data_IF_016929934405
#
_entry.id   IF_016929934405
#
_cell.length_a   1.000
_cell.length_b   1.000
_cell.length_c   1.000
_cell.angle_alpha   90.00
_cell.angle_beta   90.00
_cell.angle_gamma   90.00
#
_symmetry.space_group_name_H-M   'P 1'
#
loop_
_entity.id
_entity.type
_entity.pdbx_description
1 polymer ?
#
# COMPACT_ATOMS: atom_id res chain seq x y z
N UNK A 1 -41.55 14.23 -18.80
CA UNK A 1 -40.46 14.63 -17.84
C UNK A 1 -40.25 12.75 -16.53
N UNK A 2 -39.15 12.44 -16.85
CA UNK A 2 -38.46 11.12 -16.00
C UNK A 2 -38.13 12.08 -14.70
N UNK A 3 -38.86 11.74 -13.60
CA UNK A 3 -38.57 11.79 -11.86
C UNK A 3 -37.24 11.28 -12.16
N UNK A 4 -36.25 11.38 -12.09
CA UNK A 4 -35.07 10.81 -11.83
C UNK A 4 -34.89 11.05 -9.90
N UNK A 5 -34.78 9.93 -9.78
CA UNK A 5 -34.91 9.46 -8.32
C UNK A 5 -33.68 9.26 -7.65
N UNK A 6 -33.50 10.28 -7.35
CA UNK A 6 -32.08 10.71 -6.90
C UNK A 6 -31.89 9.89 -5.60
N UNK A 7 -30.42 8.53 -5.87
CA UNK A 7 -29.93 7.86 -4.94
C UNK A 7 -28.76 8.58 -4.45
N UNK A 8 -28.56 8.91 -3.01
CA UNK A 8 -27.61 9.55 -2.50
C UNK A 8 -26.72 8.55 -2.59
N UNK A 9 -25.22 9.39 -3.24
CA UNK A 9 -23.57 9.35 -3.17
C UNK A 9 -23.17 9.29 -1.89
N UNK A 10 -23.19 8.17 -1.18
CA UNK A 10 -22.72 8.49 0.23
C UNK A 10 -21.41 7.93 0.75
N UNK A 11 -20.63 8.30 1.14
CA UNK A 11 -19.60 7.63 1.93
C UNK A 11 -18.89 8.03 3.53
N UNK A 12 -19.00 6.78 4.27
CA UNK A 12 -18.61 6.73 5.67
C UNK A 12 -17.60 6.24 5.82
N UNK A 13 -16.05 6.75 6.18
CA UNK A 13 -15.08 6.55 6.89
C UNK A 13 -14.72 6.56 8.28
N UNK A 14 -14.60 5.70 9.14
CA UNK A 14 -13.97 5.85 10.03
C UNK A 14 -12.67 5.04 10.25
N UNK A 15 -11.43 5.50 10.86
CA UNK A 15 -10.25 5.37 10.95
C UNK A 15 -9.95 5.43 12.55
N UNK A 16 -9.25 4.46 13.20
CA UNK A 16 -8.79 4.80 14.09
C UNK A 16 -7.15 3.88 13.89
N UNK A 17 -6.37 4.95 14.98
CA UNK A 17 -5.05 4.59 15.56
C UNK A 17 -4.30 4.21 16.66
N UNK A 18 -4.08 3.00 17.31
CA UNK A 18 -3.67 2.90 18.45
C UNK A 18 -1.90 2.49 18.95
N UNK A 19 -1.31 3.07 19.54
CA UNK A 19 0.11 2.59 19.53
C UNK A 19 0.35 2.70 20.80
N UNK A 20 0.78 1.65 21.60
CA UNK A 20 1.27 1.08 22.93
C UNK A 20 2.85 0.51 22.58
N UNK A 21 3.89 0.97 23.99
CA UNK A 21 4.88 0.09 24.81
C UNK A 21 4.42 -1.14 25.18
N UNK A 22 5.03 -2.59 25.13
CA UNK A 22 4.70 -3.43 25.57
C UNK A 22 5.76 -3.58 26.64
N UNK A 23 6.70 -2.63 27.32
CA UNK A 23 8.15 -3.27 27.69
C UNK A 23 7.89 -1.78 28.89
N UNK A 24 8.58 -1.47 29.81
CA UNK A 24 8.96 -0.61 30.80
C UNK A 24 10.02 0.36 29.83
N UNK A 25 10.88 -0.21 29.00
CA UNK A 25 12.02 0.32 28.46
C UNK A 25 11.64 1.03 27.12
N UNK A 26 10.53 0.73 26.72
CA UNK A 26 9.48 0.95 25.62
C UNK A 26 10.31 1.09 24.53
N UNK A 27 10.80 -0.57 24.14
CA UNK A 27 11.62 -1.04 23.19
C UNK A 27 10.89 -1.82 22.29
N UNK A 28 9.93 -2.56 22.80
CA UNK A 28 8.63 -3.19 22.07
C UNK A 28 7.62 -2.52 21.83
N UNK A 29 7.20 -2.12 21.19
CA UNK A 29 6.01 -1.57 20.47
C UNK A 29 5.20 -2.60 20.01
N UNK A 30 3.88 -1.95 20.17
CA UNK A 30 2.78 -2.87 19.20
C UNK A 30 1.60 -1.65 19.02
N UNK A 31 1.47 -1.85 17.37
CA UNK A 31 0.75 -0.77 16.97
C UNK A 31 -0.67 -1.20 16.31
N UNK A 32 -1.50 -0.56 16.31
CA UNK A 32 -3.04 -0.97 15.44
C UNK A 32 -3.32 0.28 14.77
N UNK A 33 -4.13 0.21 13.69
CA UNK A 33 -4.54 0.56 12.53
C UNK A 33 -5.80 0.19 12.21
N UNK A 34 -7.09 0.64 12.30
CA UNK A 34 -8.03 -0.06 11.76
C UNK A 34 -8.91 1.37 10.75
N UNK A 35 -9.09 0.72 9.56
CA UNK A 35 -10.19 1.97 8.71
C UNK A 35 -11.20 0.85 8.52
N UNK A 36 -12.50 1.46 8.75
CA UNK A 36 -13.96 0.82 8.07
C UNK A 36 -14.49 2.19 7.31
N UNK A 37 -15.06 1.65 6.14
CA UNK A 37 -15.59 2.44 5.27
C UNK A 37 -16.32 1.50 4.43
N UNK A 38 -17.52 2.66 4.43
CA UNK A 38 -18.90 2.22 3.54
C UNK A 38 -19.32 3.84 2.60
N UNK A 39 -19.43 2.88 1.17
CA UNK A 39 -19.47 3.50 0.21
C UNK A 39 -20.88 3.57 -0.53
N UNK A 40 -21.16 3.95 -1.06
CA UNK A 40 -22.63 4.08 -2.48
C UNK A 40 -22.15 4.68 -3.52
N UNK A 41 -22.00 4.33 -4.39
CA UNK A 41 -21.46 4.79 -6.12
C UNK A 41 -22.74 4.66 -6.86
N UNK A 42 -23.21 5.93 -7.67
CA UNK A 42 -24.46 5.60 -8.78
C UNK A 42 -23.45 6.36 -9.41
N UNK A 43 -23.51 5.69 -11.45
CA UNK A 43 -23.34 6.52 -12.21
C UNK A 43 -23.61 6.07 -13.14
N UNK A 44 -23.98 6.62 -14.19
CA UNK A 44 -24.72 6.18 -15.86
C UNK A 44 -23.83 5.70 -16.79
N UNK A 45 -24.10 4.29 -16.95
CA UNK A 45 -23.74 3.46 -17.87
C UNK A 45 -24.10 3.84 -18.66
N UNK A 46 -23.45 3.90 -20.38
CA UNK A 46 -24.32 3.84 -21.75
C UNK A 46 -23.94 2.60 -22.31
N UNK A 47 -25.24 2.10 -22.57
CA UNK A 47 -25.35 0.68 -23.00
C UNK A 47 -25.86 0.77 -24.78
N UNK A 48 -24.73 0.19 -25.48
CA UNK A 48 -25.05 -0.14 -27.17
C UNK A 48 -25.43 -1.18 -27.04
N UNK A 49 -27.37 -1.13 -27.80
CA UNK A 49 -27.83 -2.48 -28.51
C UNK A 49 -27.98 -1.86 -29.81
N UNK A 50 -27.59 -2.48 -31.31
CA UNK A 50 -27.53 -1.77 -32.23
C UNK A 50 -27.47 -0.17 -32.60
N UNK A 51 -27.84 0.37 -33.03
CA UNK A 51 -28.41 1.65 -32.93
C UNK A 51 -29.19 2.63 -32.05
N UNK A 52 -29.56 2.19 -30.97
CA UNK A 52 -29.92 2.49 -30.07
C UNK A 52 -29.04 2.73 -28.61
N UNK A 53 -28.86 3.82 -28.45
CA UNK A 53 -28.08 4.45 -27.01
C UNK A 53 -28.49 4.47 -25.62
N UNK A 54 -28.51 3.67 -24.82
CA UNK A 54 -29.24 3.63 -23.51
C UNK A 54 -28.51 4.19 -22.38
N UNK A 55 -28.80 5.03 -21.25
CA UNK A 55 -28.39 5.44 -20.50
C UNK A 55 -28.73 4.73 -19.79
N UNK A 56 -28.17 3.64 -18.71
CA UNK A 56 -28.35 2.41 -17.74
C UNK A 56 -28.14 2.92 -16.24
N UNK A 57 -28.53 3.46 -15.43
CA UNK A 57 -28.32 3.65 -14.11
C UNK A 57 -27.19 2.36 -13.52
N UNK A 58 -26.17 2.41 -13.21
CA UNK A 58 -25.07 1.62 -12.32
C UNK A 58 -25.14 2.00 -10.58
N UNK A 59 -25.37 1.32 -9.45
CA UNK A 59 -25.01 1.86 -8.43
C UNK A 59 -24.12 0.31 -7.85
N UNK A 60 -22.80 0.55 -7.15
CA UNK A 60 -22.38 -0.12 -6.73
C UNK A 60 -22.41 -0.15 -4.81
N UNK A 61 -22.46 -1.02 -4.00
CA UNK A 61 -22.56 -0.77 -2.67
C UNK A 61 -20.97 -1.25 -2.12
N UNK A 62 -20.09 -0.24 -1.44
CA UNK A 62 -18.28 -1.07 -1.10
C UNK A 62 -18.75 -0.95 0.52
N UNK A 63 -18.10 -1.91 1.03
CA UNK A 63 -17.66 -2.51 2.02
C UNK A 63 -16.50 -2.37 2.40
N UNK A 64 -15.93 -1.53 2.97
CA UNK A 64 -14.18 -1.98 3.52
C UNK A 64 -14.08 -2.25 5.10
N UNK A 65 -13.06 -3.20 5.56
CA UNK A 65 -12.23 -3.17 6.51
C UNK A 65 -10.97 -3.67 6.45
N UNK A 66 -10.50 -2.59 6.93
CA UNK A 66 -8.86 -2.71 6.83
C UNK A 66 -8.33 -2.42 8.06
N UNK A 67 -7.02 -3.93 8.59
CA UNK A 67 -7.03 -4.03 9.59
C UNK A 67 -5.21 -3.92 9.55
N UNK A 68 -5.08 -3.32 10.38
CA UNK A 68 -2.99 -3.36 10.75
C UNK A 68 -2.86 -3.55 12.17
N UNK A 69 -2.07 -4.75 12.05
CA UNK A 69 -0.80 -4.76 13.02
C UNK A 69 0.11 -4.64 13.05
N UNK A 70 0.73 -3.92 13.98
CA UNK A 70 2.56 -3.74 13.77
C UNK A 70 3.45 -4.17 15.36
N UNK A 71 4.12 -4.79 15.05
CA UNK A 71 5.36 -4.96 16.11
C UNK A 71 6.66 -4.77 15.92
N UNK A 72 7.34 -3.80 16.99
CA UNK A 72 8.40 -3.08 16.51
C UNK A 72 9.24 -2.78 17.64
N UNK A 73 10.75 -3.55 17.54
CA UNK A 73 11.49 -4.00 18.55
C UNK A 73 12.86 -2.72 18.41
N UNK A 74 13.48 -2.51 19.13
CA UNK A 74 14.28 -1.61 19.39
C UNK A 74 15.74 -1.93 19.97
N UNK A 75 16.47 -2.28 18.94
CA UNK A 75 17.69 -3.39 19.31
C UNK A 75 18.60 -2.02 19.55
N UNK A 76 18.92 -2.39 20.76
CA UNK A 76 20.05 -0.83 21.60
C UNK A 76 19.13 0.36 21.17
N UNK A 77 20.25 1.98 20.64
CA UNK A 77 20.12 2.98 20.66
C UNK A 77 19.45 3.37 19.21
N UNK A 78 20.01 2.64 18.03
CA UNK A 78 19.90 3.31 16.75
C UNK A 78 19.21 1.84 15.90
N UNK A 79 19.22 0.80 16.72
CA UNK A 79 18.77 -0.80 15.58
C UNK A 79 17.32 -0.36 15.70
N UNK A 80 16.40 -0.84 14.50
CA UNK A 80 14.84 -1.10 14.65
C UNK A 80 14.84 -2.82 14.26
N UNK A 81 13.88 -3.72 14.35
CA UNK A 81 13.33 -5.04 13.94
C UNK A 81 12.23 -4.38 13.84
N UNK A 82 11.11 -4.95 12.78
CA UNK A 82 9.67 -4.94 12.87
C UNK A 82 8.95 -6.12 12.02
N UNK A 83 7.87 -6.59 12.43
CA UNK A 83 7.12 -7.20 11.68
C UNK A 83 5.21 -6.87 11.51
N UNK A 84 4.78 -6.80 10.76
CA UNK A 84 3.39 -6.12 9.93
C UNK A 84 2.38 -6.94 9.48
N UNK A 85 1.55 -6.97 9.83
CA UNK A 85 0.26 -8.19 9.37
C UNK A 85 -0.58 -6.58 9.03
N UNK A 86 -1.50 -6.98 7.92
CA UNK A 86 -2.52 -6.29 7.09
C UNK A 86 -3.17 -7.34 6.40
N UNK A 87 -4.85 -6.92 6.89
CA UNK A 87 -6.06 -7.90 6.27
C UNK A 87 -6.69 -6.88 5.94
N UNK A 88 -7.35 -6.64 4.43
CA UNK A 88 -8.01 -5.58 3.88
C UNK A 88 -9.47 -6.50 3.24
N UNK A 89 -10.31 -6.78 4.05
CA UNK A 89 -11.64 -7.35 3.28
C UNK A 89 -12.79 -6.12 2.81
N UNK A 90 -13.44 -6.77 1.24
CA UNK A 90 -13.65 -5.88 0.69
C UNK A 90 -14.85 -6.93 0.06
N UNK A 91 -16.42 -5.93 0.12
CA UNK A 91 -17.18 -6.37 0.11
C UNK A 91 -17.46 -6.03 -1.04
N UNK A 92 -17.88 -6.06 -2.47
CA UNK A 92 -18.68 -5.08 -3.87
C UNK A 92 -19.71 -5.91 -3.76
N UNK A 93 -20.89 -4.98 -3.85
CA UNK A 93 -22.36 -5.44 -4.41
C UNK A 93 -22.83 -4.83 -5.18
N UNK A 94 -22.79 -5.06 -6.65
CA UNK A 94 -23.26 -3.74 -8.27
C UNK A 94 -24.29 -4.80 -8.91
N UNK A 95 -25.46 -4.14 -9.41
CA UNK A 95 -26.60 -4.58 -9.89
C UNK A 95 -26.58 -4.93 -11.68
N UNK A 96 -25.49 -3.74 -11.82
CA UNK A 96 -25.47 -3.86 -13.39
C UNK A 96 -24.93 -3.95 -13.75
N UNK A 97 -23.53 -4.85 -13.49
CA UNK A 97 -22.34 -4.67 -14.56
C UNK A 97 -22.11 -6.32 -14.20
N UNK A 98 -20.90 -6.68 -15.42
CA UNK A 98 -20.47 -8.51 -15.58
C UNK A 98 -20.06 -8.82 -14.09
N UNK A 99 -20.47 -8.40 -12.76
CA UNK A 99 -19.99 -8.48 -11.39
C UNK A 99 -21.18 -8.58 -10.96
N UNK A 100 -21.98 -9.57 -10.35
CA UNK A 100 -22.69 -9.10 -8.88
C UNK A 100 -22.65 -8.68 -7.62
N UNK A 101 -21.50 -9.41 -7.14
CA UNK A 101 -20.67 -9.73 -6.00
C UNK A 101 -19.28 -9.93 -6.10
N UNK A 102 -18.33 -9.16 -5.41
CA UNK A 102 -17.25 -9.48 -4.77
C UNK A 102 -16.82 -9.38 -3.72
N UNK A 103 -16.10 -10.62 -3.09
CA UNK A 103 -16.08 -10.87 -1.68
C UNK A 103 -14.38 -10.95 -1.13
N UNK A 104 -13.64 -10.26 -1.24
CA UNK A 104 -12.42 -10.09 -1.41
C UNK A 104 -11.75 -10.10 -0.49
N UNK A 105 -10.24 -10.49 0.00
CA UNK A 105 -9.57 -10.20 1.17
C UNK A 105 -8.00 -9.65 0.37
N UNK A 106 -7.59 -8.79 0.57
CA UNK A 106 -6.19 -9.06 0.26
C UNK A 106 -5.31 -8.48 1.80
N UNK A 107 -4.23 -9.35 1.86
CA UNK A 107 -3.42 -9.34 3.27
C UNK A 107 -2.24 -9.27 2.89
N UNK A 108 -1.55 -8.99 3.74
CA UNK A 108 -0.03 -8.23 3.65
C UNK A 108 0.91 -8.52 4.79
N UNK A 109 1.88 -9.51 4.68
CA UNK A 109 2.54 -9.53 6.45
C UNK A 109 4.11 -9.41 5.56
N UNK A 110 4.76 -9.13 6.32
CA UNK A 110 6.18 -8.32 6.32
C UNK A 110 7.22 -7.84 7.39
N UNK A 111 8.58 -8.54 6.70
CA UNK A 111 9.25 -7.60 8.29
C UNK A 111 10.43 -6.75 7.92
N UNK A 112 10.72 -5.68 8.56
CA UNK A 112 11.27 -4.55 8.35
C UNK A 112 12.95 -5.12 9.40
N UNK A 113 14.08 -4.51 8.92
CA UNK A 113 14.59 -4.26 9.94
C UNK A 113 15.95 -2.75 9.07
N UNK A 114 16.43 -2.21 10.41
CA UNK A 114 18.00 -1.37 10.25
C UNK A 114 18.79 -1.57 11.01
N UNK A 115 19.91 -1.87 10.97
CA UNK A 115 21.18 -1.68 11.89
C UNK A 115 22.01 -0.69 11.59
N UNK A 116 22.39 -0.02 12.96
CA UNK A 116 23.66 0.55 12.13
C UNK A 116 24.54 0.13 12.92
N UNK A 117 25.57 -0.42 12.30
CA UNK A 117 27.28 -1.20 12.54
C UNK A 117 27.91 -0.09 12.65
N UNK A 118 28.90 -0.94 13.44
CA UNK A 118 30.29 -0.26 12.83
C UNK A 118 30.64 0.38 11.90
N UNK A 119 31.85 1.29 11.64
CA UNK A 119 32.16 2.00 11.04
C UNK A 119 31.35 3.04 10.38
N UNK A 120 29.87 3.90 10.76
CA UNK A 120 29.21 4.34 10.28
C UNK A 120 28.62 3.71 8.78
N UNK A 121 28.38 2.47 9.00
CA UNK A 121 27.30 1.35 7.76
C UNK A 121 25.92 1.51 8.51
N UNK A 122 25.23 1.54 7.80
CA UNK A 122 23.82 1.55 8.13
C UNK A 122 23.26 0.54 7.34
N UNK A 123 22.41 -0.44 7.36
CA UNK A 123 22.02 -1.95 7.12
C UNK A 123 20.65 -1.88 7.37
N UNK A 124 19.46 -1.23 5.84
CA UNK A 124 17.69 -1.46 6.04
C UNK A 124 17.54 -2.60 4.82
N UNK A 125 16.18 -3.32 5.41
CA UNK A 125 15.69 -3.94 4.63
C UNK A 125 14.44 -4.09 4.68
N UNK A 126 13.60 -4.34 3.99
CA UNK A 126 11.59 -4.74 4.24
C UNK A 126 11.62 -6.01 3.60
N UNK A 127 10.91 -7.02 3.44
CA UNK A 127 10.49 -7.97 2.85
C UNK A 127 8.93 -8.08 3.38
N UNK A 128 8.06 -7.99 2.11
CA UNK A 128 6.42 -8.10 2.06
C UNK A 128 5.98 -9.35 0.97
N UNK A 129 5.11 -10.09 1.79
CA UNK A 129 4.18 -10.57 1.01
C UNK A 129 2.74 -9.83 0.63
N UNK A 130 2.32 -9.76 -0.56
CA UNK A 130 1.09 -9.32 -1.10
C UNK A 130 0.44 -10.43 -1.30
N UNK A 131 -0.61 -10.72 -0.69
CA UNK A 131 -1.70 -11.83 -1.06
C UNK A 131 -3.18 -11.42 -0.95
N UNK A 132 -3.68 -11.57 -2.49
CA UNK A 132 -4.99 -11.70 -3.12
C UNK A 132 -6.14 -12.79 -3.13
N UNK A 133 -6.81 -12.81 -2.08
CA UNK A 133 -7.90 -13.99 -2.37
C UNK A 133 -9.44 -13.63 -2.96
N UNK A 134 -9.93 -14.31 -3.07
CA UNK A 134 -11.64 -14.04 -3.44
C UNK A 134 -11.82 -13.08 -4.54
N UNK A 135 -11.38 -13.05 -5.29
CA UNK A 135 -11.35 -11.92 -6.54
C UNK A 135 -12.04 -12.91 -7.73
N UNK A 136 -12.77 -13.11 -8.76
CA UNK A 136 -13.69 -13.62 -9.48
C UNK A 136 -12.34 -13.97 -10.95
N UNK A 137 -11.62 -12.75 -11.38
CA UNK A 137 -10.50 -13.53 -11.98
C UNK A 137 -9.15 -14.35 -11.89
N UNK A 138 -8.86 -15.25 -11.90
CA UNK A 138 -7.48 -15.72 -11.43
C UNK A 138 -6.21 -15.32 -11.26
N UNK A 139 -6.65 -14.23 -12.55
CA UNK A 139 -5.05 -13.32 -12.28
C UNK A 139 -5.32 -12.58 -11.40
N UNK A 140 -6.44 -12.28 -10.72
CA UNK A 140 -6.45 -11.21 -9.54
C UNK A 140 -5.95 -11.84 -8.25
N UNK A 141 -5.88 -12.62 -8.56
CA UNK A 141 -5.87 -13.78 -6.90
C UNK A 141 -3.83 -14.15 -7.07
N UNK A 142 -3.30 -13.04 -6.50
CA UNK A 142 -1.70 -13.22 -6.85
C UNK A 142 -1.45 -13.41 -5.26
N UNK A 143 -0.26 -13.79 -5.31
CA UNK A 143 1.19 -13.53 -4.45
C UNK A 143 2.19 -12.91 -4.74
N UNK A 144 2.28 -11.95 -4.33
CA UNK A 144 3.77 -11.16 -4.69
C UNK A 144 5.06 -10.56 -3.71
N UNK A 145 6.25 -11.75 -3.49
CA UNK A 145 6.81 -11.28 -2.53
C UNK A 145 8.12 -10.22 -2.71
N UNK A 146 7.86 -9.08 -2.48
CA UNK A 146 8.97 -7.66 -2.52
C UNK A 146 9.97 -8.24 -1.42
N UNK A 147 11.48 -7.46 -2.01
CA UNK A 147 12.00 -7.61 -1.14
C UNK A 147 12.62 -6.38 -1.31
N UNK A 148 13.15 -5.13 -0.42
CA UNK A 148 14.16 -4.25 -1.11
C UNK A 148 15.54 -4.26 -0.09
N UNK A 149 16.40 -3.49 -0.04
CA UNK A 149 17.19 -3.71 0.86
C UNK A 149 18.23 -1.99 0.44
N UNK A 150 18.68 -1.51 1.46
CA UNK A 150 19.62 -0.37 1.45
C UNK A 150 21.25 -0.75 2.27
N UNK A 151 21.73 -0.46 1.77
CA UNK A 151 23.05 -0.17 2.42
C UNK A 151 23.54 1.01 1.80
N UNK A 152 24.30 1.90 3.82
CA UNK A 152 24.71 3.41 3.36
C UNK A 152 26.10 3.07 4.16
N UNK A 153 26.99 3.88 3.74
CA UNK A 153 28.00 4.46 4.46
C UNK A 153 28.63 5.37 4.43
N UNK A 154 28.91 6.16 5.54
CA UNK A 154 29.10 8.12 5.87
C UNK A 154 30.57 7.57 5.99
N UNK A 155 31.21 8.68 5.47
CA UNK A 155 32.37 8.99 5.73
C UNK A 155 33.02 10.43 5.58
N UNK A 156 33.95 10.88 6.03
CA UNK A 156 34.72 12.50 5.91
C UNK A 156 33.78 13.11 7.47
N UNK A 157 33.90 12.31 7.97
CA UNK A 157 32.91 13.06 9.53
C UNK A 157 31.81 13.61 9.57
N UNK A 158 30.74 12.57 8.54
CA UNK A 158 29.53 13.04 8.29
C UNK A 158 29.23 13.17 6.59
N UNK A 159 30.33 13.68 6.44
CA UNK A 159 30.05 15.08 5.06
C UNK A 159 30.02 14.19 3.75
N UNK A 160 29.82 12.82 3.34
CA UNK A 160 30.01 12.19 2.13
C UNK A 160 29.12 10.77 2.43
N UNK A 161 28.52 10.98 2.20
CA UNK A 161 27.19 9.25 2.34
C UNK A 161 27.20 8.68 0.85
N UNK A 162 27.52 7.09 0.93
CA UNK A 162 26.91 6.60 -0.76
C UNK A 162 26.04 5.56 -0.05
N UNK A 163 24.84 5.68 -0.89
CA UNK A 163 23.94 4.24 -0.80
C UNK A 163 23.35 3.70 -1.71
N UNK A 164 23.54 2.71 -1.19
CA UNK A 164 22.96 1.80 -2.33
C UNK A 164 21.51 1.12 -2.20
N UNK A 165 20.45 1.91 -2.77
CA UNK A 165 19.45 0.93 -2.35
C UNK A 165 19.52 -0.05 -3.73
N UNK A 166 18.55 -1.44 -3.11
CA UNK A 166 18.04 -2.83 -4.55
C UNK A 166 16.51 -2.56 -4.10
N UNK A 167 15.91 -2.35 -5.35
CA UNK A 167 14.26 -2.68 -5.10
C UNK A 167 13.66 -3.92 -5.84
N UNK A 168 12.72 -4.33 -5.14
CA UNK A 168 12.45 -5.83 -5.51
C UNK A 168 13.45 -6.75 -6.64
N UNK A 169 14.27 -6.85 -5.37
CA UNK A 169 15.57 -8.12 -5.73
C UNK A 169 14.89 -9.01 -6.14
N UNK A 170 13.99 -9.36 -5.89
CA UNK A 170 13.27 -11.02 -6.51
C UNK A 170 13.00 -10.84 -8.10
N UNK A 171 12.01 -9.64 -8.39
CA UNK A 171 11.72 -9.42 -9.55
C UNK A 171 10.06 -9.86 -9.58
N UNK A 172 9.31 -9.65 -8.33
CA UNK A 172 8.22 -10.22 -8.18
C UNK A 172 7.41 -9.29 -8.24
N UNK A 173 7.54 -7.68 -8.53
CA UNK A 173 6.68 -6.96 -8.36
C UNK A 173 5.66 -7.21 -9.50
N UNK A 174 4.26 -6.81 -9.03
CA UNK A 174 3.31 -7.25 -10.43
C UNK A 174 2.39 -5.81 -10.63
N UNK A 175 2.94 -5.65 -11.89
CA UNK A 175 2.53 -4.03 -12.35
C UNK A 175 1.26 -3.80 -12.72
N UNK A 176 0.54 -4.53 -12.46
CA UNK A 176 -1.35 -4.65 -12.49
C UNK A 176 -2.23 -3.81 -11.62
N UNK A 177 -2.31 -2.93 -11.90
CA UNK A 177 -3.53 -2.27 -10.63
C UNK A 177 -4.64 -2.19 -11.41
N UNK A 178 -5.55 -3.12 -10.42
CA UNK A 178 -7.11 -3.39 -10.77
C UNK A 178 -7.92 -2.52 -9.47
N UNK A 179 -8.84 -1.82 -10.44
CA UNK A 179 -9.99 -0.89 -9.82
C UNK A 179 -11.48 -1.76 -10.03
N UNK A 180 -12.08 -1.69 -9.08
CA UNK A 180 -13.71 -1.92 -9.58
C UNK A 180 -14.51 -0.27 -8.75
N UNK A 181 -15.39 -0.26 -9.74
CA UNK A 181 -16.27 0.71 -9.09
C UNK A 181 -17.52 0.96 -9.75
N UNK A 182 -17.96 1.54 -10.00
CA UNK A 182 -20.22 1.77 -10.89
C UNK A 182 -19.67 1.92 -12.40
N UNK A 183 -18.85 2.23 -12.61
CA UNK A 183 -18.67 2.39 -14.07
C UNK A 183 -17.98 0.76 -14.88
N UNK A 184 -16.95 0.24 -14.29
CA UNK A 184 -16.96 -1.33 -14.05
C UNK A 184 -15.75 -1.66 -13.82
N UNK A 185 -15.11 -2.84 -14.04
CA UNK A 185 -13.74 -3.44 -14.05
C UNK A 185 -12.56 -2.76 -14.87
N UNK A 186 -11.49 -2.09 -14.61
CA UNK A 186 -10.54 -0.95 -14.72
C UNK A 186 -9.38 -1.71 -14.42
N UNK A 187 -8.90 -2.62 -15.36
CA UNK A 187 -6.58 -2.90 -15.33
C UNK A 187 -6.10 -2.07 -15.91
N UNK A 188 -5.13 -1.69 -15.20
CA UNK A 188 -3.89 -0.56 -15.70
C UNK A 188 -2.80 -1.05 -15.70
N UNK A 189 -2.07 -1.34 -17.17
CA UNK A 189 -0.65 -2.23 -16.80
C UNK A 189 0.20 -0.82 -16.67
N UNK A 190 0.91 -1.24 -15.51
CA UNK A 190 2.03 -0.07 -15.53
C UNK A 190 3.51 -0.42 -16.17
N UNK A 191 4.15 0.25 -17.01
CA UNK A 191 5.18 -0.37 -17.23
C UNK A 191 6.25 -0.04 -16.59
N UNK A 192 6.42 -0.58 -15.44
CA UNK A 192 7.46 -0.57 -14.52
C UNK A 192 9.03 -1.42 -14.65
N UNK A 193 10.09 -0.89 -14.21
CA UNK A 193 11.08 -1.49 -13.67
C UNK A 193 10.67 -2.86 -13.20
N UNK A 194 10.91 -3.90 -12.72
CA UNK A 194 10.64 -4.98 -12.40
C UNK A 194 11.29 -5.17 -11.41
N UNK A 195 13.29 -5.11 -11.45
CA UNK A 195 14.09 -4.92 -10.35
C UNK A 195 14.97 -3.78 -11.04
N UNK A 196 15.71 -3.34 -10.14
CA UNK A 196 16.71 -2.21 -10.19
C UNK A 196 17.91 -2.16 -8.90
N UNK A 197 18.84 -1.06 -8.97
CA UNK A 197 19.52 -0.42 -7.84
C UNK A 197 19.69 0.45 -8.71
N UNK A 198 20.06 2.03 -7.10
CA UNK A 198 20.32 3.04 -7.56
C UNK A 198 21.76 2.94 -6.60
N UNK A 199 22.14 4.09 -6.86
CA UNK A 199 23.31 4.42 -5.97
C UNK A 199 23.53 6.06 -6.16
N UNK A 200 23.20 6.43 -4.60
CA UNK A 200 23.33 7.53 -4.10
C UNK A 200 24.40 8.42 -3.60
N UNK A 201 24.89 9.73 -4.25
CA UNK A 201 26.27 9.68 -3.36
C UNK A 201 25.33 11.44 -2.90
N UNK A 202 25.75 11.54 -1.54
CA UNK A 202 25.61 12.94 -0.90
C UNK A 202 26.46 13.53 -0.30
N UNK A 203 26.95 14.69 -0.28
CA UNK A 203 27.85 15.23 0.04
C UNK A 203 27.33 17.04 0.75
N UNK A 204 27.54 16.98 2.20
CA UNK A 204 27.30 18.15 2.72
C UNK A 204 28.58 18.89 3.01
N UNK A 205 27.81 20.62 2.12
CA UNK A 205 28.58 21.60 2.29
C UNK A 205 28.42 22.32 3.32
N UNK A 206 29.23 22.24 4.79
CA UNK A 206 28.68 23.35 5.38
C UNK A 206 29.64 24.44 5.14
N UNK A 207 28.71 25.36 4.66
CA UNK A 207 29.48 27.19 4.55
C UNK A 207 29.37 27.81 6.41
N UNK A 208 30.84 28.12 6.89
CA UNK A 208 30.39 29.25 7.75
C UNK A 208 30.18 30.92 7.48
N UNK A 209 29.32 30.88 7.55
CA UNK A 209 29.00 32.44 7.25
C UNK A 209 30.12 33.22 7.72
N UNK A 210 30.05 33.86 6.91
CA UNK A 210 31.47 35.19 7.32
C UNK A 210 30.91 36.07 8.13
N UNK A 211 31.51 35.88 8.96
CA UNK A 211 31.63 37.69 10.06
C UNK A 211 32.06 38.71 8.78
N UNK A 212 30.74 39.44 8.94
CA UNK A 212 30.91 40.51 8.58
C UNK A 212 31.18 41.86 9.98
#
# INVERSE_FOLDING_TARGET
>A
LYKLKYQRVVNYSVNTNYEQPLDKMKRLTFGTWTRMEYANSVDLIGKSEGSNYQAIRSSVQTMLLDQTLKLNYKVGSSSTMGVKVSAAWRNINGKTMDFDHINAVDFNYGATASFNLPWHIQVGTDITMYSRRGYEGSSMNTNDLLWNARISYTMLKGKLTWMLDGFDILGNMNNITRMVNAQGRTETFVNALPRYAILHVAYHFNMKPKKH
#
